data_IF_486041135578
#
_entry.id   IF_486041135578
#
_cell.length_a   1.000
_cell.length_b   1.000
_cell.length_c   1.000
_cell.angle_alpha   90.00
_cell.angle_beta   90.00
_cell.angle_gamma   90.00
#
_symmetry.space_group_name_H-M   'P 1'
#
loop_
_entity.id
_entity.type
_entity.pdbx_description
1 polymer ?
#
# COMPACT_ATOMS: atom_id res chain seq x y z
N UNK A 1 25.40 15.91 -4.93
CA UNK A 1 23.37 16.03 -4.67
C UNK A 1 22.84 14.62 -5.77
N UNK A 2 21.95 14.16 -5.48
CA UNK A 2 21.44 12.81 -5.55
C UNK A 2 20.29 13.28 -6.57
N UNK A 3 20.82 13.40 -7.78
CA UNK A 3 19.91 13.79 -9.12
C UNK A 3 19.29 12.89 -9.91
N UNK A 4 17.50 12.98 -9.65
CA UNK A 4 16.96 11.75 -10.90
C UNK A 4 17.59 12.55 -12.61
N UNK A 5 17.92 11.37 -13.09
CA UNK A 5 18.24 11.42 -14.26
C UNK A 5 17.45 10.81 -15.43
N UNK A 6 16.34 10.21 -15.03
CA UNK A 6 15.35 9.43 -15.83
C UNK A 6 14.48 8.91 -14.74
N UNK A 7 12.96 8.59 -15.41
CA UNK A 7 11.99 8.09 -14.53
C UNK A 7 11.45 7.11 -15.39
N UNK A 8 10.84 6.05 -15.41
CA UNK A 8 10.35 4.96 -16.12
C UNK A 8 9.48 4.15 -15.82
N UNK A 9 8.32 3.96 -16.22
CA UNK A 9 7.12 2.89 -15.67
C UNK A 9 7.64 1.28 -16.42
N UNK A 10 7.62 0.16 -15.27
CA UNK A 10 7.49 -1.17 -15.67
C UNK A 10 6.50 -1.50 -15.46
N UNK A 11 5.63 -2.59 -16.29
CA UNK A 11 4.44 -3.64 -16.19
C UNK A 11 5.24 -4.91 -16.01
N UNK A 12 4.88 -5.22 -14.51
CA UNK A 12 5.17 -6.42 -14.52
C UNK A 12 3.90 -7.40 -13.59
N UNK A 13 3.51 -8.75 -14.27
CA UNK A 13 2.61 -9.49 -13.94
C UNK A 13 2.61 -10.75 -13.36
N UNK A 14 2.12 -11.36 -12.63
CA UNK A 14 2.60 -12.77 -12.27
C UNK A 14 1.33 -13.10 -11.94
N UNK A 15 1.23 -14.47 -12.71
CA UNK A 15 0.03 -15.54 -12.64
C UNK A 15 0.69 -16.31 -11.14
N UNK A 16 -1.32 -16.30 -10.87
CA UNK A 16 -1.16 -16.95 -9.62
C UNK A 16 -1.08 -18.68 -9.98
N UNK A 17 -1.30 -19.28 -8.99
CA UNK A 17 -1.68 -20.73 -8.91
C UNK A 17 -3.00 -21.09 -8.85
N UNK A 18 -3.61 -21.81 -9.33
CA UNK A 18 -5.34 -21.99 -9.20
C UNK A 18 -5.98 -22.05 -8.17
N UNK A 19 -7.01 -20.58 -7.94
CA UNK A 19 -7.44 -20.55 -7.16
C UNK A 19 -7.04 -19.29 -6.23
N UNK A 20 -5.64 -19.27 -5.97
CA UNK A 20 -4.60 -18.06 -5.05
C UNK A 20 -5.18 -17.01 -5.53
N UNK A 21 -5.46 -15.81 -4.60
CA UNK A 21 -6.33 -14.41 -5.01
C UNK A 21 -7.52 -14.24 -5.43
N UNK A 22 -8.29 -15.57 -5.18
CA UNK A 22 -9.45 -15.24 -6.04
C UNK A 22 -10.89 -14.52 -4.97
N UNK A 23 -11.46 -13.73 -4.97
CA UNK A 23 -12.47 -13.84 -4.13
C UNK A 23 -13.77 -13.37 -4.76
N UNK A 24 -15.06 -13.07 -4.32
CA UNK A 24 -16.49 -13.00 -4.52
C UNK A 24 -16.44 -12.42 -5.76
N UNK A 25 -15.67 -11.42 -6.34
CA UNK A 25 -15.68 -10.42 -7.36
C UNK A 25 -14.66 -10.85 -8.12
N UNK A 26 -13.29 -11.14 -8.24
CA UNK A 26 -12.20 -11.36 -8.49
C UNK A 26 -11.64 -13.09 -9.06
N UNK A 27 -12.13 -13.05 -9.93
CA UNK A 27 -12.32 -14.85 -10.25
C UNK A 27 -11.12 -15.13 -10.73
N UNK A 28 -10.20 -14.26 -11.56
CA UNK A 28 -9.28 -14.49 -12.62
C UNK A 28 -7.91 -13.60 -12.39
N UNK A 29 -7.99 -13.13 -10.72
CA UNK A 29 -6.45 -11.82 -10.57
C UNK A 29 -4.89 -12.53 -11.36
N UNK A 30 -4.38 -11.67 -11.79
CA UNK A 30 -3.12 -11.55 -12.06
C UNK A 30 -2.60 -10.27 -11.41
N UNK A 31 -1.84 -10.93 -10.16
CA UNK A 31 -1.10 -9.93 -9.39
C UNK A 31 -0.45 -8.80 -10.43
N UNK A 32 -0.07 -7.75 -10.58
CA UNK A 32 0.11 -7.06 -11.69
C UNK A 32 1.07 -5.58 -10.77
N UNK A 33 1.68 -5.06 -10.95
CA UNK A 33 2.08 -3.88 -10.43
C UNK A 33 2.68 -2.85 -11.64
N UNK A 34 2.26 -1.95 -11.38
CA UNK A 34 2.63 -0.58 -12.24
C UNK A 34 3.67 0.22 -11.20
N UNK A 35 4.89 -0.17 -11.69
CA UNK A 35 6.24 0.39 -10.86
C UNK A 35 6.85 1.34 -11.77
N UNK A 36 7.21 2.41 -10.49
CA UNK A 36 7.69 4.02 -11.22
C UNK A 36 9.28 3.34 -10.64
N UNK A 37 10.46 3.27 -11.69
CA UNK A 37 11.27 3.49 -11.29
C UNK A 37 12.52 5.12 -11.73
N UNK A 38 12.89 5.65 -10.59
CA UNK A 38 13.70 6.62 -10.26
C UNK A 38 14.94 6.30 -10.58
N UNK A 39 15.94 6.54 -11.76
CA UNK A 39 17.17 6.59 -11.75
C UNK A 39 18.10 7.93 -11.23
N UNK A 40 18.99 7.54 -11.08
CA UNK A 40 20.24 8.89 -10.08
C UNK A 40 21.01 8.76 -10.60
N UNK A 41 22.45 9.69 -10.44
CA UNK A 41 23.21 10.22 -11.13
C UNK A 41 24.49 9.51 -10.17
N UNK A 42 24.06 9.29 -9.09
CA UNK A 42 24.97 8.25 -7.93
C UNK A 42 24.89 6.40 -7.80
N UNK A 43 23.91 6.01 -9.34
CA UNK A 43 23.65 4.30 -9.25
C UNK A 43 22.79 3.92 -8.07
N UNK A 44 21.90 5.08 -7.29
CA UNK A 44 21.26 4.70 -6.41
C UNK A 44 19.69 4.74 -7.21
N UNK A 45 18.30 4.17 -6.83
CA UNK A 45 17.47 4.22 -7.66
C UNK A 45 16.34 4.10 -6.54
N UNK A 46 15.17 5.35 -7.13
CA UNK A 46 13.83 4.80 -6.25
C UNK A 46 13.04 4.00 -6.96
N UNK A 47 12.21 3.13 -6.13
CA UNK A 47 10.89 1.97 -6.73
C UNK A 47 10.10 2.60 -6.03
N UNK A 48 8.67 2.51 -6.72
CA UNK A 48 7.69 2.45 -6.03
C UNK A 48 6.78 1.92 -6.93
N UNK A 49 5.54 1.23 -6.52
CA UNK A 49 4.99 0.88 -7.36
C UNK A 49 3.17 0.83 -6.64
N UNK A 50 2.16 0.68 -7.75
CA UNK A 50 1.17 0.56 -7.39
C UNK A 50 0.32 -0.57 -8.24
N UNK A 51 -0.60 -1.48 -7.28
CA UNK A 51 -0.98 -3.01 -7.26
C UNK A 51 -2.67 -2.97 -8.45
N UNK A 52 -2.60 -4.26 -9.08
CA UNK A 52 -3.91 -4.14 -10.35
C UNK A 52 -3.83 -5.87 -10.19
N UNK A 53 -5.04 -5.69 -10.67
CA UNK A 53 -5.67 -7.58 -11.04
C UNK A 53 -5.18 -7.80 -12.59
N UNK A 54 -4.16 -7.85 -12.93
CA UNK A 54 -3.85 -7.70 -14.72
C UNK A 54 -4.47 -7.11 -16.08
N UNK A 55 -5.63 -7.08 -16.60
CA UNK A 55 -5.81 -6.10 -17.67
C UNK A 55 -6.09 -4.33 -16.79
N UNK A 56 -5.46 -3.31 -17.22
CA UNK A 56 -5.68 -2.19 -16.89
C UNK A 56 -3.86 -1.85 -16.35
N UNK A 57 -3.72 -2.19 -15.91
CA UNK A 57 -2.13 -2.22 -15.35
C UNK A 57 -1.27 -1.61 -16.69
N UNK A 58 -1.54 -1.77 -17.78
CA UNK A 58 -0.56 -0.68 -18.17
C UNK A 58 -0.98 0.83 -18.98
N UNK A 59 -2.59 0.71 -18.67
CA UNK A 59 -2.81 2.22 -18.14
C UNK A 59 -2.55 2.95 -16.95
N UNK A 60 -2.59 2.16 -16.09
CA UNK A 60 -1.51 3.04 -14.53
C UNK A 60 0.05 3.51 -15.44
N UNK A 61 1.22 2.26 -15.51
CA UNK A 61 2.21 2.81 -16.44
C UNK A 61 2.17 3.61 -17.44
N UNK A 62 0.78 4.18 -18.03
CA UNK A 62 1.14 5.15 -18.80
C UNK A 62 0.97 6.78 -18.49
N UNK A 63 0.04 6.51 -17.39
CA UNK A 63 -0.26 7.45 -16.54
C UNK A 63 1.06 7.67 -15.71
N UNK A 64 1.65 7.03 -15.15
CA UNK A 64 2.95 7.49 -14.88
C UNK A 64 3.91 7.94 -15.48
N UNK A 65 4.54 7.56 -16.65
CA UNK A 65 5.12 8.28 -17.58
C UNK A 65 4.61 9.74 -17.98
N UNK A 66 3.31 9.78 -17.87
CA UNK A 66 2.92 11.10 -18.29
C UNK A 66 2.97 12.04 -16.95
N UNK A 67 2.87 11.99 -15.72
CA UNK A 67 3.09 12.33 -14.72
C UNK A 67 4.27 12.65 -13.98
N UNK A 68 4.97 11.93 -14.24
CA UNK A 68 6.55 11.79 -13.42
C UNK A 68 7.27 12.91 -14.49
N UNK A 69 7.19 12.91 -15.12
CA UNK A 69 8.19 13.96 -16.16
C UNK A 69 9.23 14.65 -15.79
N UNK A 70 8.39 15.42 -14.75
CA UNK A 70 9.07 16.72 -13.96
C UNK A 70 9.46 17.04 -12.58
N UNK A 71 9.80 15.69 -12.16
CA UNK A 71 10.83 14.95 -11.48
C UNK A 71 12.20 14.73 -12.73
N UNK A 72 12.43 14.57 -13.80
CA UNK A 72 13.92 14.26 -13.86
C UNK A 72 14.57 15.90 -13.82
N UNK A 73 15.98 15.89 -13.30
CA UNK A 73 16.85 17.06 -13.10
C UNK A 73 16.45 17.30 -11.56
N UNK A 74 15.44 16.72 -10.68
CA UNK A 74 15.28 17.06 -9.27
C UNK A 74 16.62 16.67 -8.87
N UNK A 75 17.35 17.82 -7.71
CA UNK A 75 17.69 16.68 -6.48
C UNK A 75 16.76 15.70 -5.70
N UNK A 76 16.78 14.99 -4.89
CA UNK A 76 16.22 14.13 -4.10
C UNK A 76 16.03 15.36 -2.52
N UNK A 77 16.92 15.86 -1.98
CA UNK A 77 16.74 16.86 -0.95
C UNK A 77 15.68 17.66 -1.15
N UNK A 78 16.03 18.49 -2.02
CA UNK A 78 15.23 19.57 -2.78
C UNK A 78 14.20 19.31 -2.58
N UNK A 79 14.05 18.31 -4.10
CA UNK A 79 12.37 18.08 -3.84
C UNK A 79 11.72 17.74 -2.51
N UNK A 80 12.43 16.84 -1.44
CA UNK A 80 11.32 16.11 -0.52
C UNK A 80 11.25 17.25 0.78
N UNK A 81 12.16 18.61 1.04
CA UNK A 81 11.95 19.64 1.19
C UNK A 81 11.04 20.60 1.13
N UNK A 82 9.99 20.48 -0.49
CA UNK A 82 8.99 20.82 -0.76
C UNK A 82 7.66 20.08 -1.31
N UNK A 83 8.10 18.91 -1.38
CA UNK A 83 7.31 17.34 -1.24
C UNK A 83 5.63 17.95 -1.28
N UNK A 84 4.94 17.92 -0.68
CA UNK A 84 3.72 18.46 -0.19
C UNK A 84 3.54 19.26 -1.16
N UNK A 85 4.31 20.34 -1.67
CA UNK A 85 3.51 21.73 -3.05
C UNK A 85 3.78 20.68 -4.51
N UNK A 86 4.80 20.23 -4.50
CA UNK A 86 5.19 19.49 -5.44
C UNK A 86 3.75 18.14 -5.70
N UNK A 87 3.71 17.40 -4.71
CA UNK A 87 2.67 16.10 -5.33
C UNK A 87 1.19 16.84 -5.35
N UNK A 88 1.11 17.82 -4.91
CA UNK A 88 -0.33 18.70 -5.23
C UNK A 88 -0.40 18.98 -6.72
N UNK A 89 0.42 19.69 -6.95
CA UNK A 89 1.05 19.98 -8.12
C UNK A 89 0.86 18.55 -9.51
N UNK A 90 1.40 17.59 -8.75
CA UNK A 90 1.16 16.40 -9.30
C UNK A 90 -0.70 16.07 -9.62
N UNK A 91 -1.00 16.24 -8.64
CA UNK A 91 -2.40 15.47 -8.92
C UNK A 91 -3.59 16.22 -8.88
N UNK A 92 -2.64 17.84 -9.36
CA UNK A 92 -3.23 19.01 -9.53
C UNK A 92 -3.13 18.95 -11.55
N UNK A 93 -2.19 18.07 -11.97
CA UNK A 93 -2.36 18.53 -13.49
C UNK A 93 -3.30 18.34 -14.32
N UNK A 94 -3.27 19.88 -14.97
CA UNK A 94 -4.28 20.28 -15.28
C UNK A 94 -5.47 19.78 -16.62
N UNK A 95 -4.38 18.34 -16.87
CA UNK A 95 -5.57 17.59 -17.94
C UNK A 95 -5.77 16.47 -17.27
N UNK A 96 -4.87 15.77 -16.26
CA UNK A 96 -5.09 14.62 -15.59
C UNK A 96 -6.09 14.40 -14.50
N UNK A 97 -6.00 15.43 -13.83
CA UNK A 97 -6.71 15.84 -13.02
C UNK A 97 -8.74 15.20 -13.10
N UNK A 98 -8.76 15.52 -14.41
CA UNK A 98 -10.19 15.38 -14.62
C UNK A 98 -10.42 13.96 -15.23
N UNK A 99 -9.47 13.15 -14.73
CA UNK A 99 -10.09 11.60 -15.33
C UNK A 99 -9.68 11.07 -13.79
N UNK A 100 -9.28 11.61 -13.21
CA UNK A 100 -9.52 11.02 -11.15
C UNK A 100 -10.53 11.62 -11.13
N UNK A 101 -10.47 13.08 -10.24
CA UNK A 101 -9.47 13.38 -9.25
C UNK A 101 -9.50 12.47 -7.87
N UNK A 102 -8.24 12.28 -7.67
CA UNK A 102 -7.87 11.62 -6.29
C UNK A 102 -8.76 9.87 -6.27
N UNK A 103 -8.44 9.48 -7.68
CA UNK A 103 -8.99 8.10 -7.74
C UNK A 103 -8.84 7.16 -8.90
N UNK A 104 -8.79 6.01 -8.44
CA UNK A 104 -8.51 5.46 -10.27
C UNK A 104 -7.42 5.34 -10.66
N UNK A 105 -7.07 5.74 -12.11
CA UNK A 105 -5.99 4.94 -12.72
C UNK A 105 -4.88 6.26 -12.29
N UNK A 106 -5.03 7.51 -12.87
CA UNK A 106 -4.32 8.45 -11.82
C UNK A 106 -3.85 8.55 -10.63
N UNK A 107 -4.50 7.71 -9.76
CA UNK A 107 -4.65 8.26 -8.24
C UNK A 107 -3.76 6.56 -7.62
N UNK A 108 -3.59 5.66 -8.64
CA UNK A 108 -2.25 4.54 -8.43
C UNK A 108 -1.41 5.05 -9.19
N UNK A 109 -1.15 6.06 -10.26
CA UNK A 109 -0.25 5.94 -10.72
C UNK A 109 0.67 7.17 -10.16
N UNK A 110 0.19 7.97 -9.39
CA UNK A 110 0.68 9.10 -8.02
C UNK A 110 1.11 8.24 -6.73
N UNK A 111 0.47 6.94 -6.75
CA UNK A 111 0.53 6.19 -5.46
C UNK A 111 2.18 5.85 -5.67
N UNK A 112 2.14 5.24 -6.97
CA UNK A 112 3.49 4.75 -7.20
C UNK A 112 4.80 5.78 -7.49
N UNK A 113 4.49 6.56 -8.06
CA UNK A 113 5.26 7.93 -8.20
C UNK A 113 5.87 8.38 -6.79
N UNK A 114 4.94 8.88 -5.78
CA UNK A 114 4.89 8.90 -4.81
C UNK A 114 6.07 7.86 -3.84
N UNK A 115 5.61 6.64 -3.86
CA UNK A 115 5.97 5.56 -3.09
C UNK A 115 7.86 5.39 -3.50
N UNK A 116 7.72 5.73 -4.78
CA UNK A 116 9.25 6.00 -5.19
C UNK A 116 10.17 7.09 -5.14
N UNK A 117 9.72 7.98 -4.92
CA UNK A 117 10.14 9.25 -4.50
C UNK A 117 10.64 9.10 -2.75
N UNK A 118 9.97 8.66 -2.30
CA UNK A 118 10.26 8.47 -0.99
C UNK A 118 11.18 6.77 -0.63
N UNK A 119 10.38 6.23 -1.24
CA UNK A 119 11.88 4.89 -1.36
C UNK A 119 13.50 5.41 -1.83
N UNK A 120 13.62 6.54 -3.06
CA UNK A 120 14.94 7.10 -3.26
C UNK A 120 15.35 7.71 -2.33
N UNK A 121 14.48 8.80 -1.43
CA UNK A 121 15.31 9.14 0.02
C UNK A 121 15.71 8.38 0.62
N UNK A 122 15.02 7.49 1.43
CA UNK A 122 15.53 6.65 2.55
C UNK A 122 16.63 6.04 2.17
N UNK A 123 17.20 5.60 0.49
CA UNK A 123 18.05 5.01 0.16
C UNK A 123 19.34 5.84 0.05
N UNK A 124 18.98 7.01 -0.25
CA UNK A 124 19.87 8.30 -0.19
C UNK A 124 20.49 8.58 1.28
N UNK A 125 20.07 8.50 2.58
CA UNK A 125 19.99 9.07 3.50
C UNK A 125 20.41 7.64 4.31
N UNK A 126 20.31 6.39 3.87
CA UNK A 126 21.05 4.94 3.98
C UNK A 126 20.51 4.56 5.23
N UNK A 127 18.52 4.92 5.17
CA UNK A 127 17.99 4.30 6.68
C UNK A 127 16.72 3.91 6.17
N UNK A 128 16.25 2.67 6.23
CA UNK A 128 14.75 2.93 6.52
C UNK A 128 13.63 3.51 6.83
N UNK A 129 12.49 3.46 5.91
CA UNK A 129 11.89 4.12 5.51
C UNK A 129 10.72 5.29 6.64
N UNK A 130 10.61 4.05 7.29
CA UNK A 130 10.11 4.61 8.99
C UNK A 130 10.54 5.41 9.43
N UNK A 131 12.17 4.88 9.86
CA UNK A 131 13.34 5.39 10.40
C UNK A 131 13.48 6.78 10.40
N UNK A 132 13.43 6.91 8.70
CA UNK A 132 13.50 8.61 8.14
C UNK A 132 12.47 9.43 9.21
N UNK A 133 11.38 9.10 8.45
CA UNK A 133 9.83 9.69 8.98
C UNK A 133 10.43 10.14 10.31
N UNK A 134 10.42 9.34 11.25
CA UNK A 134 10.82 9.27 12.53
C UNK A 134 12.25 10.19 13.06
N UNK A 135 12.82 10.91 11.67
CA UNK A 135 14.04 11.62 12.24
C UNK A 135 13.30 12.79 12.02
N UNK A 136 12.29 12.90 11.37
CA UNK A 136 11.65 14.59 11.16
C UNK A 136 11.49 15.11 12.16
N UNK A 137 11.31 16.27 12.01
CA UNK A 137 9.82 17.20 12.90
C UNK A 137 8.91 16.94 12.77
N UNK A 138 8.00 17.40 13.84
CA UNK A 138 6.59 17.28 13.29
C UNK A 138 6.13 18.51 12.29
N UNK A 139 6.45 19.76 11.86
CA UNK A 139 6.43 20.40 10.73
C UNK A 139 6.83 19.68 9.78
N UNK A 140 7.54 18.92 9.58
CA UNK A 140 8.72 18.53 8.16
C UNK A 140 7.63 17.40 7.89
N UNK A 141 6.84 16.31 8.67
CA UNK A 141 6.20 15.35 8.88
C UNK A 141 4.92 15.86 8.02
N UNK A 142 4.47 16.91 8.27
CA UNK A 142 3.06 18.06 7.56
C UNK A 142 3.43 18.44 6.59
N UNK A 143 4.86 18.72 6.27
CA UNK A 143 5.10 19.37 5.26
C UNK A 143 5.17 18.38 3.92
N UNK A 144 4.98 17.06 4.41
CA UNK A 144 5.06 16.08 3.53
C UNK A 144 3.30 15.65 2.56
N UNK A 145 2.79 16.04 3.49
CA UNK A 145 1.30 16.42 3.31
C UNK A 145 0.38 17.32 2.27
N UNK A 146 -0.73 16.97 1.84
CA UNK A 146 -1.33 17.66 1.40
C UNK A 146 -2.86 17.75 2.00
N UNK A 147 -3.26 19.01 3.15
CA UNK A 147 -4.45 18.98 3.71
C UNK A 147 -5.62 19.58 2.47
N UNK A 148 -5.52 20.35 1.89
CA UNK A 148 -6.18 21.32 0.93
C UNK A 148 -7.73 20.94 1.12
N UNK A 149 -7.90 19.42 1.38
CA UNK A 149 -9.83 19.45 1.66
C UNK A 149 -9.96 18.86 2.57
N UNK A 150 -9.23 18.78 3.84
CA UNK A 150 -9.42 18.08 4.66
C UNK A 150 -9.18 19.23 6.26
N UNK A 151 -9.21 20.72 5.86
CA UNK A 151 -8.69 21.58 6.98
C UNK A 151 -10.05 21.92 7.56
N UNK A 152 -11.11 21.45 7.17
CA UNK A 152 -12.48 21.18 8.15
C UNK A 152 -12.52 20.66 9.61
N UNK A 153 -11.28 19.75 9.15
CA UNK A 153 -11.56 18.01 9.85
C UNK A 153 -10.05 17.91 10.48
N UNK A 154 -9.20 18.45 10.15
CA UNK A 154 -7.67 18.47 10.55
C UNK A 154 -6.81 19.30 9.96
N UNK A 155 -6.83 20.30 10.77
CA UNK A 155 -6.24 21.60 10.20
C UNK A 155 -4.33 21.23 10.34
N UNK A 156 -3.62 21.98 9.42
CA UNK A 156 -2.23 22.03 9.89
C UNK A 156 -1.50 21.87 11.13
N UNK A 157 -1.94 22.83 11.91
CA UNK A 157 -1.36 23.41 12.85
C UNK A 157 -2.28 22.13 14.49
N UNK A 158 -3.37 21.39 14.12
CA UNK A 158 -4.08 20.31 14.49
C UNK A 158 -2.88 19.08 14.57
N UNK A 159 -2.69 18.99 13.38
CA UNK A 159 -1.54 17.66 12.95
C UNK A 159 -0.44 17.67 13.31
N UNK A 160 -0.01 18.81 13.47
CA UNK A 160 1.71 19.06 14.16
C UNK A 160 1.34 18.82 15.53
N UNK A 161 0.29 19.12 16.24
CA UNK A 161 0.23 19.20 17.58
C UNK A 161 -0.26 17.36 17.91
N UNK A 162 -0.97 16.89 16.97
CA UNK A 162 -1.08 15.22 17.10
C UNK A 162 0.00 14.69 17.28
N UNK A 163 1.29 14.82 16.01
CA UNK A 163 2.10 14.57 16.13
C UNK A 163 3.33 14.72 16.86
N UNK A 164 3.30 16.63 17.79
CA UNK A 164 4.32 16.41 18.58
C UNK A 164 4.09 15.89 20.38
N UNK A 165 2.46 15.91 20.09
CA UNK A 165 2.20 14.77 21.24
C UNK A 165 2.58 13.55 21.40
N UNK A 166 2.32 12.88 19.90
CA UNK A 166 2.12 11.03 20.30
C UNK A 166 4.06 11.28 20.14
N UNK A 167 5.21 11.78 19.41
CA UNK A 167 6.35 11.59 19.80
C UNK A 167 6.90 11.91 21.12
N UNK A 168 6.48 12.27 22.10
CA UNK A 168 6.66 12.22 23.12
C UNK A 168 6.81 11.18 23.89
N UNK A 169 5.61 10.22 23.46
CA UNK A 169 5.12 9.09 23.79
C UNK A 169 6.12 7.76 23.13
N UNK A 170 7.21 8.49 22.12
CA UNK A 170 7.62 7.20 21.62
C UNK A 170 8.63 6.05 22.15
N UNK A 171 9.01 6.48 22.92
CA UNK A 171 9.89 5.61 24.05
C UNK A 171 9.11 4.70 24.90
N UNK A 172 8.03 4.34 24.60
CA UNK A 172 6.81 3.69 25.34
C UNK A 172 6.27 2.33 24.40
N UNK A 173 7.05 2.94 22.57
CA UNK A 173 6.61 2.20 21.39
C UNK A 173 7.54 1.15 20.86
N UNK A 174 8.51 1.31 21.79
CA UNK A 174 10.20 1.16 21.05
C UNK A 174 10.32 -0.30 20.62
N UNK A 175 9.69 -0.87 21.94
CA UNK A 175 9.61 -2.08 22.01
C UNK A 175 9.70 -3.34 20.30
N UNK A 176 8.56 -2.64 19.72
CA UNK A 176 7.95 -2.88 18.58
C UNK A 176 9.29 -3.37 17.67
N UNK A 177 10.68 -2.59 17.89
CA UNK A 177 11.75 -2.56 16.82
C UNK A 177 12.45 -3.75 17.31
N UNK A 178 12.23 -4.79 18.42
CA UNK A 178 12.46 -5.95 18.87
C UNK A 178 11.65 -6.68 18.17
N UNK A 179 10.62 -7.09 19.31
CA UNK A 179 9.23 -7.68 18.90
C UNK A 179 8.84 -7.71 17.61
N UNK A 180 8.62 -6.87 16.71
CA UNK A 180 8.22 -6.85 15.25
C UNK A 180 6.73 -6.14 15.81
N UNK A 181 5.69 -6.36 14.06
CA UNK A 181 4.74 -5.66 14.85
C UNK A 181 3.79 -6.80 14.06
N UNK A 182 2.72 -6.93 14.94
CA UNK A 182 1.52 -8.55 14.66
C UNK A 182 1.03 -8.62 13.43
N UNK A 183 1.14 -8.66 12.52
CA UNK A 183 0.30 -9.58 11.34
C UNK A 183 -0.87 -10.50 11.80
N UNK A 184 -1.41 -10.61 10.20
CA UNK A 184 -2.41 -11.20 10.33
C UNK A 184 -2.53 -12.33 8.63
N UNK A 185 -2.81 -13.73 8.47
CA UNK A 185 -3.07 -13.95 7.10
C UNK A 185 -4.41 -14.15 6.66
N UNK A 186 -4.21 -13.99 5.39
CA UNK A 186 -4.97 -13.68 4.06
C UNK A 186 -5.27 -14.69 3.36
N UNK A 187 -4.12 -15.47 3.54
CA UNK A 187 -3.72 -16.57 2.03
C UNK A 187 -4.60 -18.42 2.21
N UNK A 188 -5.16 -17.93 4.38
CA UNK A 188 -6.25 -19.42 4.44
C UNK A 188 -6.76 -19.59 3.14
N UNK A 189 -7.95 -18.45 3.30
CA UNK A 189 -9.72 -18.58 3.01
C UNK A 189 -9.95 -17.96 1.69
N UNK A 190 -9.07 -17.73 0.19
CA UNK A 190 -9.42 -17.86 -0.86
C UNK A 190 -10.85 -18.71 -1.35
N UNK A 191 -11.09 -17.60 -1.91
CA UNK A 191 -12.40 -17.92 -2.66
C UNK A 191 -13.22 -19.69 -3.33
N UNK A 192 -12.08 -19.35 -4.10
CA UNK A 192 -11.82 -21.25 -4.80
C UNK A 192 -11.53 -22.18 -3.92
N UNK A 193 -11.28 -22.15 -2.90
CA UNK A 193 -10.18 -23.08 -2.60
C UNK A 193 -10.92 -24.07 -1.78
N UNK A 194 -10.74 -25.94 -2.06
CA UNK A 194 -11.42 -26.28 -1.09
C UNK A 194 -11.67 -26.74 0.28
N UNK A 195 -12.71 -27.26 0.81
CA UNK A 195 -12.40 -27.49 2.56
C UNK A 195 -11.49 -28.07 2.93
N UNK A 196 -11.11 -28.85 2.86
CA UNK A 196 -10.09 -29.52 3.50
C UNK A 196 -9.11 -28.60 3.04
N UNK A 197 -8.50 -28.09 1.95
CA UNK A 197 -7.33 -27.00 1.85
C UNK A 197 -7.41 -25.44 2.72
N UNK A 198 -8.63 -24.88 2.80
CA UNK A 198 -8.53 -23.87 3.54
C UNK A 198 -8.43 -24.48 5.07
N UNK A 199 -8.75 -25.61 5.53
CA UNK A 199 -8.92 -26.25 7.08
C UNK A 199 -7.26 -26.32 6.93
N UNK A 200 -6.31 -26.72 6.18
CA UNK A 200 -5.12 -27.40 6.60
C UNK A 200 -4.17 -25.48 6.68
N UNK A 201 -4.67 -24.80 5.28
CA UNK A 201 -4.21 -23.12 5.66
C UNK A 201 -4.39 -22.96 6.55
N UNK A 202 -5.17 -22.84 7.19
CA UNK A 202 -5.73 -22.16 8.74
C UNK A 202 -4.62 -22.93 9.67
N UNK A 203 -4.49 -24.12 9.68
CA UNK A 203 -3.62 -25.06 10.90
C UNK A 203 -2.23 -24.67 10.07
N UNK A 204 -1.66 -24.58 8.99
CA UNK A 204 -0.82 -23.78 8.39
C UNK A 204 -0.43 -22.34 9.26
N UNK A 205 -1.24 -21.18 9.14
CA UNK A 205 -1.45 -19.95 9.81
C UNK A 205 -0.98 -19.78 11.19
N UNK A 206 -1.64 -20.98 11.81
CA UNK A 206 -1.50 -20.95 13.46
C UNK A 206 -0.58 -21.76 13.73
N UNK A 207 0.26 -22.76 12.85
CA UNK A 207 1.50 -22.99 13.76
C UNK A 207 3.14 -22.16 13.23
N UNK A 208 2.74 -20.90 12.34
CA UNK A 208 3.32 -19.75 11.46
C UNK A 208 3.37 -19.06 12.42
N UNK A 209 2.81 -19.05 14.20
CA UNK A 209 2.26 -18.13 14.82
C UNK A 209 0.99 -16.67 14.83
N UNK A 210 0.39 -17.03 13.55
CA UNK A 210 -0.35 -16.15 13.45
C UNK A 210 -2.15 -16.14 14.40
N UNK A 211 -2.32 -14.87 14.92
CA UNK A 211 -3.67 -15.25 16.24
C UNK A 211 -4.40 -14.66 15.79
N UNK A 212 -4.56 -13.87 14.03
CA UNK A 212 -5.76 -13.75 13.03
C UNK A 212 -5.35 -14.09 11.88
N UNK A 213 -6.24 -14.63 11.35
CA UNK A 213 -6.52 -14.66 9.92
C UNK A 213 -8.14 -14.52 9.13
N UNK A 214 -7.78 -14.42 8.20
CA UNK A 214 -8.99 -13.75 7.26
C UNK A 214 -9.37 -14.49 5.88
N UNK A 215 -10.96 -14.84 6.16
CA UNK A 215 -11.69 -15.46 4.82
C UNK A 215 -12.13 -14.81 3.70
N UNK A 216 -12.38 -15.02 2.73
CA UNK A 216 -13.39 -14.90 2.09
C UNK A 216 -14.88 -15.35 1.66
N UNK A 217 -15.64 -14.31 1.82
CA UNK A 217 -17.16 -14.72 1.64
C UNK A 217 -17.83 -13.36 0.36
N UNK A 218 -19.21 -14.04 0.33
CA UNK A 218 -19.95 -13.00 -0.28
C UNK A 218 -20.30 -14.25 -1.74
N UNK A 219 -20.75 -15.56 -1.29
CA UNK A 219 -21.18 -15.69 -2.56
C UNK A 219 -22.71 -15.70 -1.98
N UNK A 220 -23.61 -16.66 -3.34
CA UNK A 220 -24.80 -16.73 -3.90
C UNK A 220 -25.65 -16.84 -2.82
N UNK A 221 -24.77 -18.15 -2.35
CA UNK A 221 -25.15 -18.91 -1.33
C UNK A 221 -24.93 -19.01 -0.09
N UNK A 222 -25.39 -18.07 1.26
CA UNK A 222 -24.52 -17.93 2.58
C UNK A 222 -24.36 -19.10 3.41
N UNK A 223 -25.02 -19.97 2.53
CA UNK A 223 -24.86 -21.46 3.82
C UNK A 223 -23.30 -22.30 3.24
N UNK A 224 -22.62 -21.92 1.85
CA UNK A 224 -21.15 -22.01 2.01
C UNK A 224 -20.40 -21.09 2.88
N UNK A 225 -20.78 -20.15 3.01
CA UNK A 225 -20.12 -19.47 4.09
C UNK A 225 -19.81 -19.65 5.36
N UNK A 226 -21.00 -19.69 5.54
CA UNK A 226 -21.40 -19.88 7.19
C UNK A 226 -20.76 -21.22 7.58
N UNK A 227 -20.88 -22.63 6.54
CA UNK A 227 -20.27 -24.02 6.40
C UNK A 227 -18.35 -23.42 6.43
N UNK A 228 -18.08 -22.99 5.47
CA UNK A 228 -16.65 -22.79 5.70
C UNK A 228 -16.25 -22.20 6.47
N UNK A 229 -16.51 -20.90 7.02
CA UNK A 229 -16.09 -20.01 8.24
C UNK A 229 -16.03 -21.29 9.82
N UNK A 230 -17.34 -22.32 9.46
CA UNK A 230 -17.80 -22.97 10.92
C UNK A 230 -16.08 -24.07 11.14
N UNK A 231 -15.87 -24.84 9.52
CA UNK A 231 -14.79 -25.52 9.55
C UNK A 231 -13.43 -24.82 10.21
N UNK A 232 -13.13 -23.69 9.73
CA UNK A 232 -12.35 -22.98 9.87
C UNK A 232 -11.89 -22.76 11.60
N UNK A 233 -12.71 -22.24 12.04
CA UNK A 233 -13.46 -22.00 13.39
C UNK A 233 -12.76 -23.47 14.34
N UNK A 234 -13.47 -24.53 13.55
CA UNK A 234 -13.04 -26.24 14.65
C UNK A 234 -11.61 -26.55 14.54
N UNK A 235 -10.84 -26.08 13.19
CA UNK A 235 -9.57 -26.12 13.26
C UNK A 235 -8.66 -25.46 13.82
N UNK A 236 -9.08 -23.99 14.62
CA UNK A 236 -7.95 -22.77 15.03
C UNK A 236 -8.29 -22.62 16.44
N UNK A 237 -9.11 -23.09 16.99
CA UNK A 237 -10.03 -23.27 18.45
C UNK A 237 -10.68 -21.57 18.57
N UNK A 238 -11.19 -21.33 19.55
CA UNK A 238 -12.22 -20.32 20.12
C UNK A 238 -11.54 -18.72 20.11
N UNK A 239 -10.37 -18.83 20.25
CA UNK A 239 -9.14 -17.52 20.42
C UNK A 239 -8.30 -16.94 19.60
N UNK A 240 -8.60 -17.94 18.46
CA UNK A 240 -8.00 -17.06 17.29
C UNK A 240 -8.94 -15.84 16.68
N UNK A 241 -8.51 -14.97 16.58
CA UNK A 241 -9.60 -13.81 15.43
C UNK A 241 -9.73 -14.19 14.10
N UNK A 242 -10.80 -14.55 13.55
CA UNK A 242 -11.64 -14.94 12.31
C UNK A 242 -12.16 -13.21 11.76
N UNK A 243 -11.32 -12.50 10.53
CA UNK A 243 -12.49 -11.94 10.06
C UNK A 243 -12.82 -12.43 8.58
N UNK A 244 -13.59 -12.05 7.87
CA UNK A 244 -14.43 -11.81 6.37
C UNK A 244 -13.92 -10.81 5.65
N UNK A 245 -13.75 -11.38 4.71
CA UNK A 245 -14.54 -10.05 3.84
C UNK A 245 -14.95 -10.31 2.07
N UNK A 246 -16.37 -9.75 2.02
CA UNK A 246 -16.97 -9.86 0.75
C UNK A 246 -16.50 -9.09 -0.06
N UNK A 247 -15.36 -8.63 -0.48
CA UNK A 247 -14.86 -7.49 -1.61
C UNK A 247 -16.05 -7.03 -2.64
N UNK A 248 -16.85 -6.25 -0.87
CA UNK A 248 -17.87 -5.50 -1.91
C UNK A 248 -19.02 -6.05 -2.63
N UNK A 249 -19.16 -7.35 -2.52
CA UNK A 249 -20.18 -8.44 -3.36
C UNK A 249 -21.73 -8.12 -2.89
N UNK A 250 -21.79 -7.73 -1.56
CA UNK A 250 -23.46 -7.09 -1.43
C UNK A 250 -24.20 -5.79 -1.54
N UNK A 251 -25.16 -5.77 -1.83
CA UNK A 251 -26.03 -4.20 -2.18
C UNK A 251 -27.10 -4.22 -0.75
#
# INVERSE_FOLDING_TARGET
MTTIHRVTSQDRRFPLKPGEGVDSIHSNPVYSYAVTLLETDKGIAGTGLAFTLGAGNELVCQAIDHLSQSLVGREIHELMADWGTVSRSLADHPQLRWVGPHKGVVQLALASITNAVFDLWAKDRGVPLWKLLLDLSPEEVVALLDLSYLDEILDRDEAITIIRNEQQLRGEREDVLTKGYPGYDTSVGWFDYPDEEIVENAKRALDQGFAAMKLKVGSKDPKRDIHRTGLVREAVGDEVRLMVDANQAWS
#
